data_IF_305618024405
#
_entry.id   IF_305618024405
#
_cell.length_a   1.000
_cell.length_b   1.000
_cell.length_c   1.000
_cell.angle_alpha   90.00
_cell.angle_beta   90.00
_cell.angle_gamma   90.00
#
_symmetry.space_group_name_H-M   'P 1'
#
loop_
_entity.id
_entity.type
_entity.pdbx_description
1 polymer ?
#
# COMPACT_ATOMS: atom_id res chain seq x y z
N UNK A 1 5.76 -20.15 8.40
CA UNK A 1 5.97 -18.84 7.83
C UNK A 1 4.93 -18.12 8.86
N UNK A 2 3.88 -18.26 9.47
CA UNK A 2 3.23 -17.32 10.49
C UNK A 2 3.56 -17.07 11.44
N UNK A 3 4.00 -17.95 12.03
CA UNK A 3 5.41 -17.56 13.35
C UNK A 3 6.52 -16.93 13.41
N UNK A 4 7.32 -16.76 12.07
CA UNK A 4 9.00 -15.58 11.68
C UNK A 4 8.04 -14.61 11.73
N UNK A 5 7.07 -14.61 10.79
CA UNK A 5 6.46 -13.21 10.57
C UNK A 5 6.42 -12.44 11.70
N UNK A 6 5.38 -13.10 13.09
CA UNK A 6 4.97 -12.19 14.33
C UNK A 6 6.56 -11.87 14.95
N UNK A 7 7.53 -12.49 14.80
CA UNK A 7 8.60 -12.13 15.78
C UNK A 7 9.80 -10.38 14.94
N UNK A 8 9.34 -10.64 13.61
CA UNK A 8 10.22 -9.80 12.90
C UNK A 8 9.57 -8.21 13.47
N UNK A 9 8.51 -7.88 13.24
CA UNK A 9 6.96 -7.01 13.64
C UNK A 9 7.45 -6.73 15.27
N UNK A 10 7.84 -7.64 16.16
CA UNK A 10 7.76 -7.11 17.30
C UNK A 10 9.32 -7.05 17.66
N UNK A 11 10.09 -7.07 16.73
CA UNK A 11 11.51 -6.54 17.37
C UNK A 11 11.78 -5.52 17.16
N UNK A 12 11.22 -3.97 16.31
CA UNK A 12 11.31 -2.93 15.90
C UNK A 12 10.52 -2.13 17.39
N UNK A 13 9.55 -3.00 18.02
CA UNK A 13 8.31 -2.67 19.19
C UNK A 13 9.06 -2.73 20.53
N UNK A 14 9.61 -1.82 21.02
CA UNK A 14 10.27 -1.97 22.66
C UNK A 14 8.35 -2.15 23.43
N UNK A 15 8.25 -3.58 23.56
CA UNK A 15 7.21 -4.26 24.58
C UNK A 15 7.40 -4.53 25.67
N UNK A 16 8.93 -3.64 26.18
CA UNK A 16 9.14 -4.27 27.80
C UNK A 16 8.32 -4.57 28.61
N UNK A 17 7.57 -5.70 28.78
CA UNK A 17 6.65 -6.13 30.08
C UNK A 17 5.10 -5.80 29.58
N UNK A 18 5.15 -5.96 28.21
CA UNK A 18 3.48 -6.45 27.90
C UNK A 18 3.58 -8.14 27.29
N UNK A 19 2.76 -8.66 28.19
CA UNK A 19 2.31 -10.12 27.74
C UNK A 19 2.25 -10.17 25.99
N UNK A 20 2.74 -11.28 25.31
CA UNK A 20 2.45 -11.32 24.01
C UNK A 20 1.01 -11.18 23.34
N UNK A 21 0.47 -11.95 23.79
CA UNK A 21 -0.71 -12.18 23.10
C UNK A 21 -1.54 -10.92 23.24
N UNK A 22 -1.01 -9.85 24.30
CA UNK A 22 -1.92 -8.58 24.25
C UNK A 22 -0.93 -7.76 23.57
N UNK A 23 0.19 -7.91 23.05
CA UNK A 23 0.85 -7.14 21.91
C UNK A 23 0.13 -7.80 20.19
N UNK A 24 0.09 -9.15 20.49
CA UNK A 24 -0.71 -9.37 19.14
C UNK A 24 -2.15 -9.16 18.94
N UNK A 25 -2.68 -8.95 20.09
CA UNK A 25 -4.18 -7.97 19.66
C UNK A 25 -4.16 -6.90 19.29
N UNK A 26 -3.00 -5.70 20.16
CA UNK A 26 -2.85 -4.42 19.70
C UNK A 26 -2.29 -4.51 18.20
N UNK A 27 -1.61 -5.24 17.62
CA UNK A 27 -1.33 -5.37 16.25
C UNK A 27 -2.67 -5.77 15.82
N UNK A 28 -3.12 -6.96 15.72
CA UNK A 28 -4.37 -6.86 15.02
C UNK A 28 -5.30 -5.56 14.90
N UNK A 29 -5.85 -5.27 16.06
CA UNK A 29 -6.34 -3.76 15.78
C UNK A 29 -5.85 -2.95 15.52
N UNK A 30 -4.29 -2.52 15.36
CA UNK A 30 -3.78 -1.11 14.35
C UNK A 30 -4.17 -1.85 12.90
N UNK A 31 -3.58 -3.16 12.47
CA UNK A 31 -4.04 -3.70 11.28
C UNK A 31 -5.56 -2.97 10.75
N UNK A 32 -6.83 -3.52 11.45
CA UNK A 32 -8.11 -3.21 10.89
C UNK A 32 -8.15 -1.59 10.75
N UNK A 33 -7.25 -0.90 11.72
CA UNK A 33 -7.78 0.47 10.87
C UNK A 33 -6.58 0.54 9.56
N UNK A 34 -5.37 0.06 9.31
CA UNK A 34 -4.75 0.51 8.46
C UNK A 34 -5.27 -0.28 7.12
N UNK A 35 -6.04 -1.28 7.36
CA UNK A 35 -6.76 -1.89 6.31
C UNK A 35 -7.56 -0.74 5.41
N UNK A 36 -8.75 -0.39 5.61
CA UNK A 36 -9.49 0.50 4.62
C UNK A 36 -8.59 1.70 4.02
N UNK A 37 -7.43 1.88 4.86
CA UNK A 37 -6.65 3.14 4.21
C UNK A 37 -5.66 2.69 3.19
N UNK A 38 -4.95 1.41 3.08
CA UNK A 38 -4.58 0.48 2.06
C UNK A 38 -5.69 0.20 0.79
N UNK A 39 -6.49 0.16 1.23
CA UNK A 39 -7.71 0.11 -0.03
C UNK A 39 -7.87 1.50 -0.35
N UNK A 40 -8.43 2.62 0.15
CA UNK A 40 -8.54 3.65 -0.01
C UNK A 40 -7.57 4.17 -0.80
N UNK A 41 -6.07 4.55 -0.49
CA UNK A 41 -4.91 4.67 -1.41
C UNK A 41 -4.62 3.52 -2.76
N UNK A 42 -4.84 2.63 -2.85
CA UNK A 42 -5.29 1.52 -3.95
C UNK A 42 -6.11 2.15 -5.01
N UNK A 43 -7.34 2.31 -4.70
CA UNK A 43 -8.56 2.88 -5.41
C UNK A 43 -8.08 4.33 -5.81
N UNK A 44 -7.17 5.43 -5.77
CA UNK A 44 -6.98 6.77 -5.62
C UNK A 44 -5.95 6.44 -7.31
N UNK A 45 -4.79 5.57 -6.93
CA UNK A 45 -3.94 4.92 -7.87
C UNK A 45 -4.56 4.28 -8.67
N UNK A 46 -5.62 3.41 -8.49
CA UNK A 46 -6.11 3.11 -9.87
C UNK A 46 -7.29 4.33 -10.60
N UNK A 47 -8.05 5.25 -9.87
CA UNK A 47 -8.41 5.99 -10.47
C UNK A 47 -7.88 7.17 -11.36
N UNK A 48 -6.77 7.58 -10.86
CA UNK A 48 -5.60 8.52 -11.78
C UNK A 48 -4.96 7.77 -13.10
N UNK A 49 -4.02 6.52 -12.76
CA UNK A 49 -3.79 5.42 -13.85
C UNK A 49 -5.02 5.34 -15.15
N UNK A 50 -6.14 5.32 -14.41
CA UNK A 50 -7.42 5.11 -15.20
C UNK A 50 -7.76 6.02 -16.33
N UNK A 51 -7.70 7.29 -15.42
CA UNK A 51 -7.54 9.04 -16.03
C UNK A 51 -6.08 8.91 -17.27
N UNK A 52 -5.13 8.49 -16.68
CA UNK A 52 -4.25 9.36 -17.34
C UNK A 52 -3.04 8.22 -18.12
N UNK A 53 -2.99 6.77 -17.66
CA UNK A 53 -2.22 5.60 -18.40
C UNK A 53 -3.07 4.50 -19.11
N UNK A 54 -3.04 4.50 -20.18
CA UNK A 54 -3.85 3.90 -21.10
C UNK A 54 -4.37 2.32 -21.06
N UNK A 55 -3.37 1.74 -20.33
CA UNK A 55 -3.17 0.52 -20.69
C UNK A 55 -2.91 -0.29 -18.75
N UNK A 56 -3.51 -0.31 -17.82
CA UNK A 56 -4.20 -1.47 -17.15
C UNK A 56 -4.42 -2.67 -17.27
N UNK A 57 -3.52 -3.54 -16.32
CA UNK A 57 -4.10 -4.89 -16.56
C UNK A 57 -5.57 -5.33 -16.17
N UNK A 58 -6.18 -6.03 -16.58
CA UNK A 58 -8.08 -6.90 -16.63
C UNK A 58 -8.40 -6.75 -14.97
N UNK A 59 -7.09 -7.23 -14.20
CA UNK A 59 -7.22 -6.97 -12.79
C UNK A 59 -6.13 -6.09 -12.20
N UNK A 60 -6.46 -5.19 -11.98
CA UNK A 60 -4.58 -4.59 -11.66
C UNK A 60 -5.58 -4.33 -9.96
N UNK A 61 -6.25 -4.39 -9.30
CA UNK A 61 -6.63 -4.58 -8.18
C UNK A 61 -6.01 -6.05 -7.36
N UNK A 62 -5.26 -6.36 -6.46
CA UNK A 62 -5.12 -7.57 -6.12
C UNK A 62 -4.52 -7.79 -4.73
N UNK A 63 -5.07 -8.70 -3.48
CA UNK A 63 -4.70 -9.24 -2.24
C UNK A 63 -4.02 -9.97 -2.30
N UNK A 64 -2.34 -9.74 -1.74
CA UNK A 64 -1.83 -10.79 -1.12
C UNK A 64 -1.46 -10.40 0.21
N UNK A 65 -0.88 -11.87 0.66
CA UNK A 65 0.01 -11.57 2.07
C UNK A 65 1.17 -11.61 2.43
N UNK A 66 1.84 -10.86 1.70
CA UNK A 66 3.40 -9.89 1.33
C UNK A 66 3.63 -9.62 2.97
N UNK A 67 5.35 -10.01 3.69
CA UNK A 67 5.33 -9.33 4.93
C UNK A 67 5.92 -8.03 4.39
N UNK A 68 6.08 -7.33 3.61
CA UNK A 68 6.40 -5.89 3.65
C UNK A 68 5.42 -4.52 3.59
N UNK A 69 3.94 -5.94 3.29
CA UNK A 69 2.56 -5.37 3.68
C UNK A 69 1.67 -5.22 4.66
N UNK A 70 2.45 -5.75 5.87
CA UNK A 70 2.21 -6.14 6.73
C UNK A 70 1.92 -5.06 7.64
N UNK A 71 2.44 -3.99 7.58
CA UNK A 71 2.71 -2.80 8.40
C UNK A 71 1.48 -2.81 9.53
N UNK A 72 1.13 -2.61 10.87
CA UNK A 72 0.26 -2.44 11.68
C UNK A 72 -0.53 -1.19 11.50
N UNK A 73 0.46 0.03 11.30
CA UNK A 73 0.43 1.46 11.42
C UNK A 73 0.04 2.21 10.28
N UNK A 74 1.59 1.87 9.17
CA UNK A 74 1.28 2.16 7.88
C UNK A 74 0.65 1.68 7.08
N UNK A 75 -0.22 2.98 5.93
CA UNK A 75 -0.59 2.24 4.94
C UNK A 75 0.59 2.03 3.79
N UNK A 76 0.51 0.42 3.22
CA UNK A 76 2.06 -0.54 2.52
C UNK A 76 0.86 -0.71 1.85
N UNK A 77 1.54 -0.47 0.18
CA UNK A 77 0.46 -1.33 -1.32
C UNK A 77 2.14 -1.84 -2.16
N UNK A 78 1.94 -2.86 -2.66
CA UNK A 78 2.45 -3.20 -3.53
C UNK A 78 2.39 -2.70 -5.04
N UNK A 79 2.90 -2.27 -6.04
CA UNK A 79 2.46 -1.63 -7.37
C UNK A 79 3.91 -2.20 -8.11
N UNK A 80 3.13 -2.99 -8.92
CA UNK A 80 3.70 -3.77 -10.24
C UNK A 80 3.35 -3.06 -11.24
N UNK A 81 4.77 -2.52 -12.10
CA UNK A 81 4.64 -1.10 -12.96
C UNK A 81 4.86 -2.27 -14.28
N UNK A 82 4.81 -3.19 -14.40
CA UNK A 82 4.93 -4.04 -15.49
C UNK A 82 5.75 -5.23 -15.53
N UNK A 83 5.85 -6.26 -16.65
CA UNK A 83 6.07 -7.70 -16.44
C UNK A 83 7.43 -7.40 -17.48
N UNK A 84 9.02 -8.01 -16.86
CA UNK A 84 10.32 -7.78 -17.69
C UNK A 84 9.80 -8.82 -19.09
N UNK A 85 8.98 -10.21 -19.06
CA UNK A 85 9.18 -10.91 -19.49
C UNK A 85 7.75 -10.68 -20.61
N UNK A 86 6.88 -9.26 -19.87
CA UNK A 86 6.28 -9.06 -21.47
C UNK A 86 6.39 -8.25 -22.52
N UNK A 87 6.85 -8.22 -23.46
CA UNK A 87 7.81 -7.37 -24.59
C UNK A 87 7.11 -5.50 -24.69
N UNK A 88 6.06 -5.76 -24.09
CA UNK A 88 5.02 -4.33 -24.47
C UNK A 88 5.56 -3.57 -23.06
N UNK A 89 5.34 -4.38 -21.73
CA UNK A 89 5.98 -4.13 -20.36
C UNK A 89 6.79 -3.38 -20.44
N UNK A 90 7.87 -4.19 -21.18
CA UNK A 90 9.30 -4.20 -20.91
C UNK A 90 9.46 -2.97 -22.13
N UNK A 91 9.10 -2.87 -22.91
CA UNK A 91 9.47 -1.04 -23.78
C UNK A 91 8.79 -0.39 -22.78
N UNK A 92 7.69 -0.05 -22.61
CA UNK A 92 7.47 1.15 -21.34
C UNK A 92 8.25 1.41 -20.07
N UNK A 93 9.06 0.56 -19.45
CA UNK A 93 9.83 0.41 -18.60
C UNK A 93 11.26 0.64 -18.70
N UNK A 94 11.39 0.94 -20.01
CA UNK A 94 12.86 1.23 -20.62
C UNK A 94 12.97 2.67 -21.55
N UNK A 95 11.42 3.26 -21.74
CA UNK A 95 11.00 4.61 -22.24
C UNK A 95 11.02 5.56 -21.02
N UNK A 96 11.79 6.69 -21.44
CA UNK A 96 11.88 7.63 -20.26
C UNK A 96 10.78 8.51 -20.04
N UNK A 97 10.19 8.52 -21.11
CA UNK A 97 8.39 9.21 -21.33
C UNK A 97 7.62 8.55 -20.45
N UNK A 98 7.37 7.32 -20.68
CA UNK A 98 6.48 6.59 -20.34
C UNK A 98 6.80 6.45 -18.43
N UNK A 99 8.59 6.65 -18.01
CA UNK A 99 8.65 6.52 -16.61
C UNK A 99 8.01 7.85 -15.88
N UNK A 100 8.16 9.24 -16.56
CA UNK A 100 7.51 10.12 -16.35
C UNK A 100 6.31 10.04 -15.60
N UNK A 101 5.66 10.09 -17.03
CA UNK A 101 4.33 9.83 -16.99
C UNK A 101 3.55 9.10 -15.97
N UNK A 102 4.19 7.61 -15.59
CA UNK A 102 4.06 6.87 -14.61
C UNK A 102 4.07 7.34 -13.35
N UNK A 103 5.15 7.99 -12.58
CA UNK A 103 6.03 8.70 -11.72
C UNK A 103 5.19 9.74 -11.16
N UNK A 104 4.41 10.90 -12.33
CA UNK A 104 3.64 11.84 -12.19
C UNK A 104 2.11 11.42 -11.96
N UNK A 105 1.28 10.61 -12.70
CA UNK A 105 -0.06 9.94 -12.19
C UNK A 105 0.21 9.49 -10.66
N UNK A 106 1.01 8.54 -10.12
CA UNK A 106 1.30 7.90 -8.98
C UNK A 106 1.78 8.70 -7.85
N UNK A 107 2.35 9.83 -8.00
CA UNK A 107 2.34 11.52 -7.40
C UNK A 107 1.18 12.08 -6.95
N UNK A 108 0.56 12.53 -7.67
CA UNK A 108 -0.96 13.17 -8.08
C UNK A 108 -2.00 11.69 -7.47
N UNK A 109 -1.91 10.78 -7.39
CA UNK A 109 -2.67 9.68 -7.04
C UNK A 109 -2.20 9.76 -5.23
N UNK A 110 -1.25 9.57 -4.96
CA UNK A 110 -0.50 9.75 -3.84
C UNK A 110 -1.00 11.11 -2.87
N UNK A 111 -1.38 12.70 -3.72
CA UNK A 111 -1.35 13.71 -2.94
C UNK A 111 -2.91 13.40 -2.99
N UNK A 112 -3.74 13.33 -3.57
CA UNK A 112 -5.31 13.27 -3.71
C UNK A 112 -5.51 12.18 -2.18
N UNK A 113 -5.24 10.67 -2.20
CA UNK A 113 -5.23 9.82 -1.47
C UNK A 113 -5.27 10.92 0.25
N UNK A 114 -3.47 11.46 -0.06
CA UNK A 114 -3.31 12.09 1.29
C UNK A 114 -4.08 13.18 1.64
N UNK A 115 -4.81 13.98 1.16
CA UNK A 115 -5.66 15.05 1.62
C UNK A 115 -7.15 14.42 1.87
N UNK A 116 -7.72 13.59 1.46
CA UNK A 116 -8.87 12.52 1.86
C UNK A 116 -8.16 11.73 3.36
N UNK A 117 -7.02 11.35 3.21
CA UNK A 117 -6.72 10.71 4.44
C UNK A 117 -6.50 11.39 5.64
N UNK A 118 -6.34 12.75 5.74
CA UNK A 118 -6.41 13.90 6.84
C UNK A 118 -7.52 14.24 7.28
N UNK A 119 -8.35 14.64 6.36
CA UNK A 119 -10.09 15.02 6.24
C UNK A 119 -10.91 13.99 7.13
N UNK A 120 -10.46 12.52 6.61
CA UNK A 120 -11.12 11.64 7.52
C UNK A 120 -10.42 11.48 9.13
N UNK A 121 -9.13 11.57 9.30
CA UNK A 121 -8.60 12.05 10.32
C UNK A 121 -9.15 12.87 11.36
N UNK A 122 -9.32 13.74 10.99
CA UNK A 122 -9.95 15.28 11.31
C UNK A 122 -11.19 15.23 11.74
N UNK A 123 -12.17 14.21 11.61
CA UNK A 123 -13.68 13.93 11.60
C UNK A 123 -13.72 13.06 13.02
N UNK A 124 -12.65 11.89 13.06
CA UNK A 124 -12.72 10.90 13.72
C UNK A 124 -12.62 11.48 15.25
N UNK A 125 -12.15 12.57 15.64
CA UNK A 125 -11.43 13.39 16.28
C UNK A 125 -12.68 14.15 17.23
N UNK A 126 -13.78 14.31 16.40
CA UNK A 126 -15.08 15.21 16.88
C UNK A 126 -15.71 13.75 17.88
#
# INVERSE_FOLDING_TARGET
>A
ASRHDRSEILRDVDLGGIDSQVASVLIDMARQQTKPRNEAIASFILQVFKEQITELSSQPLRYAAFSVLKSPDIPSILIEAGFMSTPSDLQNLITPKWRVEFADALSEAILRWQIKDKEQKFLKKE
#
